data_IF_086544294948
#
_entry.id   IF_086544294948
#
_cell.length_a   1.000
_cell.length_b   1.000
_cell.length_c   1.000
_cell.angle_alpha   90.00
_cell.angle_beta   90.00
_cell.angle_gamma   90.00
#
_symmetry.space_group_name_H-M   'P 1'
#
loop_
_entity.id
_entity.type
_entity.pdbx_description
1 polymer ?
#
# COMPACT_ATOMS: atom_id res chain seq x y z
N UNK A 1 8.11 -7.74 -37.67
CA UNK A 1 8.62 -6.03 -37.26
C UNK A 1 8.06 -5.39 -36.52
N UNK A 2 6.83 -4.90 -36.61
CA UNK A 2 5.62 -4.33 -36.03
C UNK A 2 5.80 -4.70 -34.32
N UNK A 3 5.78 -5.95 -34.28
CA UNK A 3 5.28 -6.64 -32.76
C UNK A 3 7.07 -6.18 -31.94
N UNK A 4 8.35 -6.56 -32.54
CA UNK A 4 9.20 -6.40 -31.59
C UNK A 4 9.17 -4.42 -31.39
N UNK A 5 8.66 -3.38 -31.93
CA UNK A 5 8.74 -2.56 -31.40
C UNK A 5 7.63 -1.44 -30.68
N UNK A 6 6.21 -2.72 -30.50
CA UNK A 6 5.60 -2.21 -29.57
C UNK A 6 5.86 -2.58 -28.39
N UNK A 7 6.48 -3.37 -28.03
CA UNK A 7 6.86 -4.54 -27.11
C UNK A 7 7.59 -3.65 -26.30
N UNK A 8 9.18 -2.76 -26.90
CA UNK A 8 9.97 -1.96 -26.32
C UNK A 8 9.31 -0.93 -25.73
N UNK A 9 8.58 -0.24 -26.84
CA UNK A 9 7.81 0.61 -26.56
C UNK A 9 7.18 1.07 -24.90
N UNK A 10 6.36 -0.37 -24.64
CA UNK A 10 5.50 -0.77 -23.45
C UNK A 10 6.19 -0.77 -22.52
N UNK A 11 7.80 -1.57 -22.48
CA UNK A 11 8.47 -1.64 -21.50
C UNK A 11 9.04 -0.63 -21.43
N UNK A 12 9.26 0.29 -21.88
CA UNK A 12 9.72 1.61 -21.78
C UNK A 12 9.02 2.92 -20.86
N UNK A 13 7.27 2.63 -21.68
CA UNK A 13 6.50 3.18 -21.05
C UNK A 13 6.34 2.66 -19.41
N UNK A 14 6.51 1.28 -19.33
CA UNK A 14 6.16 0.98 -17.79
C UNK A 14 7.34 1.22 -16.79
N UNK A 15 8.53 1.26 -17.45
CA UNK A 15 9.46 2.07 -16.75
C UNK A 15 9.61 3.18 -16.04
N UNK A 16 9.08 4.38 -16.77
CA UNK A 16 8.62 5.50 -16.61
C UNK A 16 7.84 5.72 -15.48
N UNK A 17 6.65 5.00 -16.25
CA UNK A 17 5.12 4.86 -15.77
C UNK A 17 5.54 4.69 -14.01
N UNK A 18 5.90 3.44 -13.82
CA UNK A 18 6.32 2.95 -12.52
C UNK A 18 7.12 3.85 -11.74
N UNK A 19 8.50 4.55 -11.57
CA UNK A 19 9.14 5.48 -11.17
C UNK A 19 8.73 6.54 -11.02
N UNK A 20 7.66 7.14 -11.79
CA UNK A 20 7.01 8.03 -11.99
C UNK A 20 6.16 8.14 -10.22
N UNK A 21 5.12 6.47 -10.75
CA UNK A 21 3.97 6.32 -9.88
C UNK A 21 4.41 6.29 -8.36
N UNK A 22 5.41 5.39 -7.90
CA UNK A 22 5.72 5.14 -6.60
C UNK A 22 6.85 6.63 -5.88
N UNK A 23 7.23 7.39 -6.87
CA UNK A 23 7.85 8.80 -6.35
C UNK A 23 6.74 9.66 -6.13
N UNK A 24 5.44 9.78 -6.62
CA UNK A 24 4.09 10.15 -6.29
C UNK A 24 3.68 9.43 -4.91
N UNK A 25 3.63 8.54 -4.34
CA UNK A 25 3.40 7.47 -3.71
C UNK A 25 4.45 7.89 -2.12
N UNK A 26 5.69 8.26 -2.77
CA UNK A 26 7.16 9.06 -1.67
C UNK A 26 6.17 9.91 -1.40
N UNK A 27 5.97 10.65 -2.41
CA UNK A 27 5.74 12.56 -1.94
C UNK A 27 4.60 12.52 -1.14
N UNK A 28 3.56 11.93 -1.26
CA UNK A 28 2.25 12.00 -0.72
C UNK A 28 2.11 11.61 0.77
N UNK A 29 2.60 10.69 1.07
CA UNK A 29 3.34 10.14 2.20
C UNK A 29 4.29 11.15 3.20
N UNK A 30 5.24 11.66 2.57
CA UNK A 30 6.15 12.67 2.84
C UNK A 30 5.37 14.11 3.89
N UNK A 31 4.56 14.50 2.45
CA UNK A 31 4.14 15.89 2.26
C UNK A 31 3.01 15.69 3.62
N UNK A 32 2.23 14.63 3.64
CA UNK A 32 0.83 14.36 4.48
C UNK A 32 1.68 14.11 5.99
N UNK A 33 2.54 13.28 6.23
CA UNK A 33 3.12 13.45 7.69
C UNK A 33 4.15 14.85 7.93
N UNK A 34 4.87 15.39 7.11
CA UNK A 34 5.11 17.07 7.38
C UNK A 34 4.13 18.11 7.68
N UNK A 35 2.75 18.06 6.81
CA UNK A 35 2.12 19.12 7.09
C UNK A 35 1.11 18.56 8.60
N UNK A 36 0.95 17.00 8.98
CA UNK A 36 0.56 16.80 10.02
C UNK A 36 1.07 17.12 11.36
N UNK A 37 2.42 16.98 11.15
CA UNK A 37 3.21 17.32 12.41
C UNK A 37 3.29 18.79 12.36
N UNK A 38 3.33 19.32 11.40
CA UNK A 38 3.37 21.04 11.50
C UNK A 38 1.55 21.76 12.43
N UNK A 39 0.54 21.04 11.71
CA UNK A 39 -0.62 21.70 12.45
C UNK A 39 -0.48 20.82 13.91
N UNK A 40 0.16 19.86 13.88
CA UNK A 40 -0.35 19.30 15.62
C UNK A 40 1.11 18.64 15.96
N UNK A 41 2.04 18.94 17.15
CA UNK A 41 3.22 18.36 17.69
C UNK A 41 2.76 16.56 17.89
N UNK A 42 2.00 15.95 17.00
CA UNK A 42 2.00 14.49 17.63
C UNK A 42 2.41 13.76 16.76
N UNK A 43 2.75 12.43 17.31
CA UNK A 43 3.48 11.32 16.23
C UNK A 43 2.70 10.50 15.75
N UNK A 44 2.28 10.88 14.01
CA UNK A 44 1.86 10.62 12.88
C UNK A 44 2.36 8.68 13.00
N UNK A 45 3.44 8.48 13.32
CA UNK A 45 3.83 7.60 12.97
C UNK A 45 4.36 6.26 14.47
N UNK A 46 3.88 5.24 14.30
CA UNK A 46 3.51 4.81 15.72
C UNK A 46 3.85 3.19 15.65
N UNK A 47 5.44 3.37 15.29
CA UNK A 47 5.84 1.70 15.43
C UNK A 47 5.50 0.58 16.21
N UNK A 48 5.28 1.37 17.18
CA UNK A 48 5.50 0.39 18.50
C UNK A 48 7.46 0.54 19.26
N UNK A 49 6.83 -0.54 20.59
CA UNK A 49 8.36 -0.44 21.26
C UNK A 49 9.21 -1.70 20.05
N UNK A 50 10.62 -1.04 20.20
CA UNK A 50 11.47 -1.78 19.69
C UNK A 50 11.33 -3.19 19.48
N UNK A 51 11.40 -3.52 18.22
CA UNK A 51 11.54 -5.55 18.37
C UNK A 51 10.09 -6.03 18.32
N UNK A 52 9.32 -5.37 18.88
CA UNK A 52 7.83 -5.55 19.07
C UNK A 52 7.20 -6.53 17.60
N UNK A 53 6.17 -6.79 17.49
CA UNK A 53 5.34 -7.76 16.21
C UNK A 53 5.08 -6.62 15.27
N UNK A 54 4.44 -5.31 15.87
CA UNK A 54 4.37 -3.98 15.23
C UNK A 54 5.34 -3.31 14.55
N UNK A 55 6.51 -3.50 15.33
CA UNK A 55 7.71 -2.83 15.05
C UNK A 55 8.13 -3.24 13.63
N UNK A 56 8.43 -4.80 13.68
CA UNK A 56 8.70 -5.92 12.86
C UNK A 56 8.44 -5.21 11.45
N UNK A 57 6.53 -5.13 11.60
CA UNK A 57 5.67 -5.03 10.23
C UNK A 57 6.29 -3.83 9.67
N UNK A 58 6.49 -2.50 10.67
CA UNK A 58 6.51 -1.52 10.09
C UNK A 58 8.14 -1.21 9.56
N UNK A 59 9.02 -2.25 10.37
CA UNK A 59 10.35 -2.10 9.57
C UNK A 59 10.57 -3.02 8.10
N UNK A 60 9.63 -4.01 7.71
CA UNK A 60 9.07 -4.88 6.43
C UNK A 60 8.77 -4.43 5.96
N UNK A 61 7.53 -3.22 5.96
CA UNK A 61 7.19 -2.36 5.26
C UNK A 61 7.79 -1.34 4.45
N UNK A 62 8.38 -0.44 5.55
CA UNK A 62 9.54 0.32 4.79
C UNK A 62 10.76 0.04 3.97
N UNK A 63 11.60 -1.39 4.30
CA UNK A 63 12.27 -1.93 3.46
C UNK A 63 11.87 -1.96 1.98
N UNK A 64 10.55 -2.81 2.25
CA UNK A 64 10.01 -2.88 0.64
C UNK A 64 9.47 -1.69 0.30
N UNK A 65 8.85 -0.53 0.44
CA UNK A 65 8.68 0.34 -0.09
C UNK A 65 9.54 1.26 -0.79
N UNK A 66 11.08 1.10 0.08
CA UNK A 66 11.98 1.76 -0.05
C UNK A 66 12.73 1.02 -1.36
N UNK A 67 12.69 -0.52 -1.45
CA UNK A 67 13.10 -1.12 -2.27
C UNK A 67 12.64 -0.86 -3.79
N UNK A 68 11.14 -1.26 -3.51
CA UNK A 68 10.28 -1.06 -4.64
C UNK A 68 10.55 0.26 -5.61
N UNK A 69 10.59 1.23 -4.76
CA UNK A 69 10.73 2.46 -5.17
C UNK A 69 12.33 2.69 -5.83
N UNK A 70 13.74 2.04 -5.11
CA UNK A 70 14.50 2.16 -6.12
C UNK A 70 14.82 1.74 -6.91
N UNK A 71 13.86 -0.08 -7.23
CA UNK A 71 14.31 -0.74 -8.31
C UNK A 71 13.53 -0.09 -9.76
N UNK A 72 12.31 0.66 -9.26
CA UNK A 72 11.58 1.74 -10.61
C UNK A 72 12.38 2.61 -10.91
N UNK A 73 12.80 3.36 -9.53
CA UNK A 73 13.36 4.28 -10.09
C UNK A 73 15.16 4.02 -10.99
N UNK A 74 16.00 2.96 -10.50
CA UNK A 74 17.28 2.44 -11.41
C UNK A 74 16.23 1.69 -12.57
N UNK A 75 15.65 1.24 -12.57
CA UNK A 75 15.01 0.75 -13.95
C UNK A 75 14.91 1.59 -15.46
N UNK A 76 15.05 3.08 -15.09
CA UNK A 76 15.04 3.87 -16.13
C UNK A 76 16.25 4.40 -16.71
N UNK A 77 17.22 4.00 -15.34
CA UNK A 77 18.40 4.38 -15.71
C UNK A 77 19.20 3.70 -16.14
N UNK A 78 19.15 2.21 -16.08
CA UNK A 78 19.69 0.83 -15.90
C UNK A 78 18.75 -0.36 -16.62
N UNK A 79 18.57 -0.25 -17.65
CA UNK A 79 18.00 -0.89 -18.47
C UNK A 79 17.79 -2.81 -18.42
N UNK A 80 19.52 -3.19 -17.91
CA UNK A 80 19.92 -4.21 -17.31
C UNK A 80 19.20 -4.99 -16.10
N UNK A 81 18.55 -4.33 -14.86
CA UNK A 81 18.08 -4.73 -14.02
C UNK A 81 16.83 -5.22 -14.09
N UNK A 82 15.94 -5.35 -15.47
CA UNK A 82 14.84 -5.85 -15.74
C UNK A 82 15.69 -7.73 -15.97
N UNK A 83 16.82 -7.97 -16.28
CA UNK A 83 17.46 -9.48 -16.42
C UNK A 83 17.43 -9.91 -15.28
N UNK A 84 17.72 -9.00 -13.83
CA UNK A 84 17.62 -9.63 -12.25
C UNK A 84 16.30 -9.90 -11.76
N UNK A 85 15.27 -9.14 -12.36
CA UNK A 85 13.83 -9.38 -11.58
C UNK A 85 13.15 -10.60 -12.49
N UNK A 86 13.65 -11.67 -12.75
CA UNK A 86 13.06 -12.72 -13.79
C UNK A 86 11.82 -12.79 -13.87
N UNK A 87 11.54 -12.05 -15.37
CA UNK A 87 10.23 -11.96 -15.91
C UNK A 87 9.30 -12.97 -16.06
N UNK A 88 7.92 -12.98 -16.00
CA UNK A 88 7.27 -13.81 -16.30
C UNK A 88 6.71 -13.18 -17.71
N UNK A 89 7.53 -13.93 -18.36
CA UNK A 89 7.65 -13.74 -19.96
C UNK A 89 5.37 -13.82 -20.51
N UNK A 90 4.94 -15.07 -20.03
CA UNK A 90 3.92 -15.50 -20.48
C UNK A 90 2.92 -14.49 -19.65
N UNK A 91 3.11 -13.46 -18.33
CA UNK A 91 2.03 -12.41 -18.23
C UNK A 91 2.37 -11.34 -18.75
N UNK A 92 3.62 -10.83 -19.55
CA UNK A 92 4.21 -9.52 -20.27
C UNK A 92 3.40 -9.51 -21.59
N UNK A 93 1.90 -9.14 -21.13
CA UNK A 93 0.53 -9.01 -22.43
C UNK A 93 0.36 -7.65 -22.77
N UNK A 94 -0.15 -6.87 -23.72
CA UNK A 94 -0.73 -5.72 -23.01
C UNK A 94 -1.80 -5.96 -22.31
N UNK A 95 -3.04 -6.56 -22.15
CA UNK A 95 -4.05 -6.59 -21.40
C UNK A 95 -3.71 -6.27 -19.69
N UNK A 96 -2.95 -7.41 -19.76
CA UNK A 96 -2.50 -7.78 -17.82
C UNK A 96 -1.66 -6.46 -17.53
N UNK A 97 -1.10 -6.02 -18.19
CA UNK A 97 0.01 -4.92 -17.62
C UNK A 97 -1.40 -3.34 -17.98
N UNK A 98 -1.93 -2.97 -18.84
CA UNK A 98 -2.83 -1.86 -18.87
C UNK A 98 -3.54 -2.26 -17.41
N UNK A 99 -4.21 -3.58 -16.97
CA UNK A 99 -5.09 -4.23 -15.93
C UNK A 99 -4.13 -3.80 -14.71
N UNK A 100 -2.99 -4.19 -14.93
CA UNK A 100 -1.75 -4.12 -13.65
C UNK A 100 -1.94 -2.58 -13.52
N UNK A 101 -1.69 -1.66 -14.31
CA UNK A 101 -1.33 0.26 -14.19
C UNK A 101 -2.75 0.82 -13.84
N UNK A 102 -4.32 0.35 -14.14
CA UNK A 102 -5.26 0.66 -14.05
C UNK A 102 -5.72 0.32 -12.34
N UNK A 103 -5.33 -0.86 -11.78
CA UNK A 103 -5.44 -1.07 -10.82
C UNK A 103 -4.59 -0.32 -9.43
N UNK A 104 -3.25 -0.23 -9.99
CA UNK A 104 -2.45 0.61 -9.01
C UNK A 104 -2.92 1.99 -9.32
N UNK A 105 -3.58 2.51 -9.92
CA UNK A 105 -4.25 4.29 -9.89
C UNK A 105 -5.36 4.01 -9.47
N UNK A 106 -6.10 3.03 -9.23
CA UNK A 106 -7.39 3.03 -8.65
C UNK A 106 -7.31 3.07 -7.21
N UNK A 107 -6.32 1.99 -6.53
CA UNK A 107 -6.21 1.71 -5.40
C UNK A 107 -5.58 2.74 -4.37
N UNK A 108 -4.23 3.61 -5.30
CA UNK A 108 -3.74 4.30 -4.83
C UNK A 108 -4.18 5.57 -4.78
N UNK A 109 -5.45 5.64 -5.63
CA UNK A 109 -6.68 7.03 -5.96
C UNK A 109 -7.29 6.94 -4.38
N UNK A 110 -7.95 5.87 -4.53
CA UNK A 110 -8.88 5.17 -3.25
C UNK A 110 -8.30 5.48 -2.02
N UNK A 111 -7.15 5.48 -1.76
CA UNK A 111 -6.22 5.25 -0.27
C UNK A 111 -6.01 6.53 -0.22
N UNK A 112 -6.22 7.50 -1.03
CA UNK A 112 -5.93 9.10 -1.18
C UNK A 112 -7.08 9.56 -0.34
N UNK A 113 -8.73 8.87 -1.27
CA UNK A 113 -9.91 9.58 -0.49
C UNK A 113 -9.92 9.17 0.84
N UNK A 114 -9.84 8.22 1.23
CA UNK A 114 -10.09 7.17 2.28
C UNK A 114 -8.94 7.99 3.45
N UNK A 115 -8.16 8.05 3.09
CA UNK A 115 -6.99 8.98 3.87
C UNK A 115 -7.77 10.54 4.35
N UNK A 116 -8.05 11.38 3.33
CA UNK A 116 -8.92 12.29 3.28
C UNK A 116 -10.20 12.34 4.15
N UNK A 117 -10.87 11.48 4.42
CA UNK A 117 -12.27 11.40 4.82
C UNK A 117 -11.79 11.29 6.63
N UNK A 118 -10.78 10.22 6.75
CA UNK A 118 -10.18 10.41 8.09
C UNK A 118 -9.65 11.42 8.84
N UNK A 119 -9.39 12.72 7.74
CA UNK A 119 -8.81 14.04 8.55
C UNK A 119 -7.85 13.85 9.47
N UNK A 120 -8.13 14.35 10.53
CA UNK A 120 -6.60 14.31 11.53
C UNK A 120 -7.08 12.92 12.77
N UNK A 121 -7.89 12.26 12.14
CA UNK A 121 -7.92 10.85 12.83
C UNK A 121 -7.29 9.82 12.55
N UNK A 122 -6.32 10.12 11.19
CA UNK A 122 -5.48 8.67 10.71
C UNK A 122 -4.13 8.84 11.31
N UNK A 123 -3.77 8.01 12.16
CA UNK A 123 -2.44 7.55 12.20
C UNK A 123 -1.79 6.34 11.70
N UNK A 124 -0.57 6.25 11.80
CA UNK A 124 0.18 5.02 10.94
C UNK A 124 0.66 4.04 11.97
N UNK A 125 0.20 3.16 12.72
CA UNK A 125 0.25 2.23 13.46
C UNK A 125 -0.99 1.97 14.56
N UNK A 126 -0.32 1.59 15.65
CA UNK A 126 -0.91 1.33 16.47
C UNK A 126 -0.90 2.39 17.90
N UNK A 127 -1.76 3.21 18.00
CA UNK A 127 -1.80 4.13 19.37
C UNK A 127 -1.85 4.03 20.25
N UNK A 128 -0.90 3.74 21.60
CA UNK A 128 -1.26 3.03 22.67
C UNK A 128 -2.67 3.63 23.27
N UNK A 129 -2.51 5.09 23.33
CA UNK A 129 -3.71 5.97 23.63
C UNK A 129 -5.16 5.29 23.08
N UNK A 130 -4.94 4.70 21.39
CA UNK A 130 -5.88 4.73 20.90
C UNK A 130 -6.38 5.69 20.34
N UNK A 131 -7.51 5.91 19.45
CA UNK A 131 -8.85 6.89 18.60
C UNK A 131 -9.95 7.36 19.59
N UNK A 132 -9.63 8.61 19.91
CA UNK A 132 -10.53 9.09 21.30
C UNK A 132 -12.20 8.08 20.72
N UNK A 133 -12.73 7.69 19.31
CA UNK A 133 -13.45 7.32 19.05
C UNK A 133 -13.19 6.14 18.24
N UNK A 134 -14.33 5.23 18.17
CA UNK A 134 -14.88 4.38 16.92
C UNK A 134 -15.27 4.97 15.60
N UNK A 135 -14.17 4.69 14.47
CA UNK A 135 -15.22 5.60 13.03
C UNK A 135 -15.74 4.29 12.42
N UNK A 136 -16.71 4.57 12.51
CA UNK A 136 -18.24 3.35 11.51
C UNK A 136 -18.62 3.59 10.26
N UNK A 137 -18.68 5.30 9.96
CA UNK A 137 -18.60 5.95 8.99
C UNK A 137 -17.90 6.31 7.63
N UNK A 138 -18.99 6.11 6.37
CA UNK A 138 -18.51 6.95 5.63
C UNK A 138 -17.64 5.22 4.78
N UNK A 139 -16.62 5.36 4.54
CA UNK A 139 -15.92 3.82 4.08
C UNK A 139 -15.90 2.60 4.58
N UNK A 140 -15.89 3.10 5.81
CA UNK A 140 -15.67 2.07 7.38
C UNK A 140 -17.17 1.47 7.71
N UNK A 141 -18.60 1.93 6.45
CA UNK A 141 -19.85 1.81 6.52
C UNK A 141 -19.61 0.39 5.96
N UNK A 142 -19.07 0.34 5.02
CA UNK A 142 -19.01 -1.27 4.01
C UNK A 142 -17.84 -2.17 4.34
N UNK A 143 -16.64 -1.26 4.59
CA UNK A 143 -15.35 -2.48 5.02
C UNK A 143 -14.26 -1.92 6.32
N UNK A 144 -14.63 -2.80 7.49
CA UNK A 144 -13.26 -2.44 8.63
C UNK A 144 -12.06 -1.91 8.27
N UNK A 145 -11.53 -2.05 7.56
CA UNK A 145 -10.38 -1.56 6.49
C UNK A 145 -9.91 -1.49 5.13
N UNK A 146 -10.76 -0.32 4.48
CA UNK A 146 -11.05 0.08 3.90
C UNK A 146 -9.32 0.31 2.98
N UNK A 147 -8.64 1.18 3.71
CA UNK A 147 -7.14 1.47 3.51
C UNK A 147 -6.19 0.43 3.08
N UNK A 148 -6.27 -0.82 4.01
CA UNK A 148 -5.72 -2.03 3.51
C UNK A 148 -6.06 -2.37 2.83
N UNK A 149 -7.27 -2.49 2.04
CA UNK A 149 -8.15 -2.98 0.53
C UNK A 149 -7.88 -2.78 -0.53
N UNK A 150 -7.00 -1.05 -0.42
CA UNK A 150 -7.46 -0.31 -1.34
C UNK A 150 -5.31 -0.56 -1.68
N UNK A 151 -4.95 -0.65 -0.59
CA UNK A 151 -3.39 -0.99 -0.84
C UNK A 151 -3.01 -2.36 -1.24
N UNK A 152 -4.07 -3.17 -0.94
CA UNK A 152 -4.03 -4.69 -1.29
C UNK A 152 -4.15 -4.62 -3.00
N UNK A 153 -5.08 -4.11 -3.66
CA UNK A 153 -5.29 -3.70 -5.05
C UNK A 153 -4.49 -3.06 -6.00
N UNK A 154 -3.57 -1.89 -4.98
CA UNK A 154 -2.37 -1.51 -5.63
C UNK A 154 -1.58 -1.98 -6.08
N UNK A 155 -1.26 -3.31 -4.89
CA UNK A 155 -0.18 -4.64 -4.87
C UNK A 155 -0.05 -5.11 -5.54
N UNK A 156 -1.30 -5.66 -6.22
CA UNK A 156 -1.41 -6.91 -7.01
C UNK A 156 -1.80 -5.82 -8.32
N UNK A 157 -1.93 -4.70 -8.13
CA UNK A 157 -1.40 -4.24 -9.91
C UNK A 157 -0.53 -3.76 -10.20
N UNK A 158 0.58 -3.78 -8.98
CA UNK A 158 2.14 -3.72 -9.15
C UNK A 158 2.71 -4.90 -9.66
N UNK A 159 2.23 -6.15 -9.20
CA UNK A 159 2.31 -7.18 -10.13
C UNK A 159 1.86 -7.41 -11.32
N UNK A 160 0.86 -7.29 -11.57
CA UNK A 160 0.77 -7.24 -12.94
C UNK A 160 1.07 -6.03 -14.10
N UNK A 161 1.56 -5.43 -13.59
CA UNK A 161 2.35 -4.03 -14.12
C UNK A 161 3.74 -4.62 -14.68
N UNK A 162 4.02 -4.93 -13.74
CA UNK A 162 5.71 -5.53 -13.51
C UNK A 162 5.48 -7.34 -13.44
N UNK A 163 5.11 -8.14 -14.24
CA UNK A 163 4.79 -9.93 -13.58
C UNK A 163 6.29 -10.00 -13.59
N UNK A 164 7.06 -10.45 -12.65
CA UNK A 164 8.37 -10.62 -12.01
C UNK A 164 8.23 -11.63 -10.61
N UNK A 165 9.71 -12.09 -10.63
CA UNK A 165 9.48 -13.03 -9.66
C UNK A 165 9.53 -11.61 -8.02
N UNK A 166 10.22 -10.56 -8.57
CA UNK A 166 10.82 -9.37 -7.73
C UNK A 166 9.63 -9.22 -7.18
N UNK A 167 8.22 -8.84 -8.00
CA UNK A 167 7.07 -7.92 -7.44
C UNK A 167 6.38 -9.24 -6.81
N UNK A 168 6.64 -10.70 -7.35
CA UNK A 168 5.52 -11.55 -6.49
C UNK A 168 6.34 -11.47 -5.60
N UNK A 169 7.58 -11.86 -4.58
CA UNK A 169 7.48 -11.63 -3.35
C UNK A 169 7.29 -10.32 -2.48
N UNK A 170 7.22 -9.57 -3.36
CA UNK A 170 6.54 -8.27 -2.77
C UNK A 170 5.56 -7.88 -2.70
N UNK A 171 4.43 -8.85 -3.64
CA UNK A 171 2.79 -9.01 -3.53
C UNK A 171 2.31 -9.59 -2.21
N UNK A 172 3.14 -10.71 -1.65
CA UNK A 172 3.31 -12.47 -0.91
C UNK A 172 3.85 -11.60 0.09
N UNK A 173 4.71 -11.03 0.84
CA UNK A 173 5.40 -10.28 1.84
C UNK A 173 4.64 -9.18 2.10
N UNK A 174 4.13 -8.44 1.26
CA UNK A 174 2.97 -6.88 1.37
C UNK A 174 1.78 -7.50 1.64
N UNK A 175 1.34 -8.76 1.56
CA UNK A 175 -0.45 -8.75 1.43
C UNK A 175 -0.37 -9.79 3.04
N UNK A 176 0.96 -10.35 2.95
CA UNK A 176 1.03 -10.92 4.77
C UNK A 176 1.02 -10.06 5.67
N UNK A 177 2.57 -8.67 5.40
CA UNK A 177 2.30 -7.60 6.35
C UNK A 177 0.82 -7.00 6.76
N UNK A 178 0.21 -6.82 5.30
CA UNK A 178 -1.09 -6.21 5.60
C UNK A 178 -2.38 -6.79 7.01
N UNK A 179 -2.22 -8.63 6.73
CA UNK A 179 -2.78 -8.96 7.31
C UNK A 179 -2.80 -9.01 8.63
N UNK A 180 -1.27 -9.26 8.69
CA UNK A 180 -0.90 -9.12 10.20
C UNK A 180 -0.75 -8.03 10.80
N UNK A 181 -0.94 -6.45 10.17
CA UNK A 181 -1.28 -5.03 10.59
C UNK A 181 -2.51 -5.40 10.95
N UNK A 182 -3.85 -5.36 10.26
CA UNK A 182 -5.16 -5.92 10.24
C UNK A 182 -5.64 -6.58 11.88
N UNK A 183 -5.08 -7.22 11.92
CA UNK A 183 -5.08 -7.80 13.22
C UNK A 183 -4.91 -7.80 14.65
N UNK A 184 -3.37 -6.89 14.24
CA UNK A 184 -3.25 -5.99 15.80
C UNK A 184 -3.77 -5.13 16.02
N UNK A 185 -4.55 -4.02 14.83
CA UNK A 185 -5.23 -2.97 14.57
C UNK A 185 -6.53 -3.66 15.41
N UNK A 186 -7.88 -4.29 14.76
CA UNK A 186 -8.58 -4.96 15.20
C UNK A 186 -8.33 -5.41 16.68
N UNK A 187 -7.28 -6.14 17.34
CA UNK A 187 -7.22 -6.86 18.29
C UNK A 187 -7.38 -5.50 19.30
N UNK A 188 -6.60 -4.33 18.98
CA UNK A 188 -6.02 -2.90 19.86
C UNK A 188 -7.43 -2.39 19.98
N UNK A 189 -8.70 -2.36 18.80
CA UNK A 189 -9.52 -1.89 18.85
C UNK A 189 -10.94 -2.47 19.92
N UNK A 190 -10.85 -3.58 19.72
CA UNK A 190 -11.34 -4.72 20.85
C UNK A 190 -11.35 -4.75 22.27
N UNK A 191 -10.00 -4.24 22.46
CA UNK A 191 -9.42 -4.09 24.10
C UNK A 191 -9.83 -2.19 24.19
N UNK A 192 -10.01 -1.41 23.30
CA UNK A 192 -10.38 -0.24 23.83
C UNK A 192 -11.75 0.09 23.69
N UNK A 193 -12.66 -0.60 22.65
CA UNK A 193 -14.05 -0.03 22.45
C UNK A 193 -14.95 -1.43 22.77
N UNK A 194 -14.95 -1.98 23.45
CA UNK A 194 -15.34 -3.61 23.92
C UNK A 194 -16.47 -3.89 23.50
N UNK A 195 -17.92 -3.21 23.34
CA UNK A 195 -19.44 -3.08 23.16
C UNK A 195 -18.87 -3.10 21.52
N UNK A 196 -19.01 -1.46 21.52
CA UNK A 196 -19.18 -0.26 20.20
C UNK A 196 -18.76 -1.57 19.15
N UNK A 197 -17.73 -2.05 19.51
CA UNK A 197 -16.65 -2.91 18.53
C UNK A 197 -17.10 -4.11 18.16
N UNK A 198 -17.77 -4.66 19.06
CA UNK A 198 -18.27 -6.27 18.89
C UNK A 198 -19.73 -6.00 18.04
N UNK A 199 -20.19 -4.72 18.19
CA UNK A 199 -21.41 -4.22 17.41
C UNK A 199 -21.18 -3.89 16.20
N UNK A 200 -20.19 -3.24 16.13
CA UNK A 200 -19.39 -2.82 14.34
C UNK A 200 -19.21 -4.57 13.85
N UNK A 201 -18.48 -4.91 14.44
CA UNK A 201 -17.80 -6.27 13.84
C UNK A 201 -19.00 -7.29 13.73
N UNK A 202 -20.30 -7.34 13.97
CA UNK A 202 -21.69 -8.14 13.61
C UNK A 202 -22.12 -7.39 12.10
N UNK A 203 -21.64 -6.18 12.30
CA UNK A 203 -22.96 -5.24 10.48
C UNK A 203 -21.71 -5.05 10.14
N UNK A 204 -20.56 -5.33 9.88
CA UNK A 204 -19.64 -4.79 8.64
C UNK A 204 -18.29 -5.77 8.74
N UNK A 205 -18.44 -6.31 7.60
CA UNK A 205 -17.26 -7.42 7.20
C UNK A 205 -15.85 -6.59 7.40
N UNK A 206 -15.00 -7.33 7.33
CA UNK A 206 -13.19 -7.07 7.28
C UNK A 206 -13.03 -6.89 5.95
N UNK A 207 -13.65 -6.76 5.04
CA UNK A 207 -13.00 -6.14 3.55
C UNK A 207 -14.36 -6.07 2.86
N UNK A 208 -15.03 -6.67 2.52
CA UNK A 208 -16.59 -6.36 1.72
C UNK A 208 -17.38 -7.41 2.06
#
# INVERSE_FOLDING_TARGET
>A
MSTINASSGIIEFTRIFLAVFYTCVAAFYTVKIIVAQIKQPVDLVLPGERFCSTWWNHMTFRFFRLSIWMVCLFRVFFEEIDNYLIMFTSLQTLPIIFTGISLMIFGFMMTIIVHLSMGDKWRSGIDSEGPKQLITNGFFKYSRNPIFLCVAISQIGFFLALPSVFTLVCLTIGLLMLYRQILSEEKHLTKLFVNEYKIYTASVRRWL
#
